data_IF_456217664084
#
_entry.id   IF_456217664084
#
_cell.length_a   1.000
_cell.length_b   1.000
_cell.length_c   1.000
_cell.angle_alpha   90.00
_cell.angle_beta   90.00
_cell.angle_gamma   90.00
#
_symmetry.space_group_name_H-M   'P 1'
#
loop_
_entity.id
_entity.type
_entity.pdbx_description
1 polymer ?
#
# COMPACT_ATOMS: atom_id res chain seq x y z
N UNK A 1 -25.03 -18.99 11.99
CA UNK A 1 -24.09 -18.61 13.11
C UNK A 1 -22.80 -18.80 12.53
N UNK A 2 -21.88 -18.10 12.44
CA UNK A 2 -20.51 -18.60 11.88
C UNK A 2 -19.72 -19.20 13.04
N UNK A 3 -18.81 -20.36 12.60
CA UNK A 3 -18.18 -21.20 13.50
C UNK A 3 -16.79 -20.98 13.61
N UNK A 4 -15.96 -20.31 12.79
CA UNK A 4 -14.83 -19.25 12.28
C UNK A 4 -14.51 -18.40 11.39
N UNK A 5 -13.64 -17.50 12.11
CA UNK A 5 -13.35 -16.02 11.60
C UNK A 5 -12.08 -16.42 10.78
N UNK A 6 -11.48 -15.86 9.55
CA UNK A 6 -10.25 -15.56 9.25
C UNK A 6 -10.19 -14.27 8.52
N UNK A 7 -9.68 -13.94 9.27
CA UNK A 7 -8.79 -12.41 9.11
C UNK A 7 -7.43 -12.48 8.48
N UNK A 8 -8.06 -11.84 6.86
CA UNK A 8 -6.62 -11.59 6.30
C UNK A 8 -6.23 -10.17 6.49
N UNK A 9 -5.02 -9.90 6.40
CA UNK A 9 -4.74 -8.43 6.63
C UNK A 9 -3.50 -8.07 5.85
N UNK A 10 -3.33 -6.84 4.47
CA UNK A 10 -2.02 -6.11 4.09
C UNK A 10 -1.72 -5.59 5.20
N UNK A 11 -0.56 -5.10 5.61
CA UNK A 11 -0.29 -4.33 6.48
C UNK A 11 1.23 -3.70 6.68
N UNK A 12 2.09 -2.53 6.20
CA UNK A 12 2.94 -2.38 6.30
C UNK A 12 3.44 -1.33 8.12
N UNK A 13 2.39 -0.79 8.14
CA UNK A 13 3.12 -0.42 9.56
C UNK A 13 1.89 -0.53 10.93
N UNK A 14 1.16 -1.81 10.87
CA UNK A 14 0.11 -2.08 11.78
C UNK A 14 -1.25 -1.90 11.33
N UNK A 15 -1.32 -0.78 10.81
CA UNK A 15 -2.93 -0.31 11.23
C UNK A 15 -4.05 -1.30 10.56
N UNK A 16 -3.76 -1.69 9.44
CA UNK A 16 -4.86 -2.99 8.72
C UNK A 16 -4.48 -4.26 10.11
N UNK A 17 -3.32 -4.71 10.53
CA UNK A 17 -3.11 -5.65 11.35
C UNK A 17 -4.43 -5.30 12.48
N UNK A 18 -4.53 -4.33 12.97
CA UNK A 18 -5.24 -4.00 14.30
C UNK A 18 -6.44 -4.20 13.88
N UNK A 19 -7.00 -3.47 12.76
CA UNK A 19 -8.82 -3.39 12.15
C UNK A 19 -8.80 -4.84 12.24
N UNK A 20 -8.05 -5.67 11.56
CA UNK A 20 -8.58 -7.06 11.51
C UNK A 20 -8.25 -7.68 12.67
N UNK A 21 -7.55 -7.66 13.66
CA UNK A 21 -7.78 -7.81 15.24
C UNK A 21 -8.88 -7.77 15.76
N UNK A 22 -8.69 -6.63 15.83
CA UNK A 22 -10.33 -5.34 16.61
C UNK A 22 -11.60 -6.08 16.07
N UNK A 23 -11.88 -6.59 15.12
CA UNK A 23 -12.67 -6.98 14.26
C UNK A 23 -12.95 -8.86 14.92
N UNK A 24 -11.91 -9.53 15.02
CA UNK A 24 -11.59 -11.03 15.22
C UNK A 24 -12.01 -10.68 17.08
N UNK A 25 -11.42 -10.40 17.65
CA UNK A 25 -11.31 -10.05 19.21
C UNK A 25 -13.06 -9.38 19.88
N UNK A 26 -13.35 -8.37 18.69
CA UNK A 26 -15.10 -8.66 19.39
C UNK A 26 -16.03 -9.47 18.65
N UNK A 27 -15.63 -10.89 18.60
CA UNK A 27 -16.41 -11.73 18.02
C UNK A 27 -16.62 -13.11 19.16
N UNK A 28 -16.77 -12.65 20.26
CA UNK A 28 -16.20 -13.59 21.49
C UNK A 28 -17.17 -15.32 20.75
N UNK A 29 -16.44 -16.28 21.08
CA UNK A 29 -17.01 -17.70 21.42
C UNK A 29 -16.59 -18.48 19.98
N UNK A 30 -15.89 -17.61 19.25
CA UNK A 30 -15.14 -17.96 17.88
C UNK A 30 -13.55 -18.29 17.51
N UNK A 31 -13.38 -19.52 16.87
CA UNK A 31 -12.28 -20.01 16.62
C UNK A 31 -11.67 -18.46 15.40
N UNK A 32 -10.32 -17.87 15.47
CA UNK A 32 -10.16 -16.51 15.20
C UNK A 32 -8.89 -16.76 14.27
N UNK A 33 -8.51 -16.38 13.05
CA UNK A 33 -7.39 -16.77 12.77
C UNK A 33 -6.54 -15.26 11.81
N UNK A 34 -5.48 -15.07 12.31
CA UNK A 34 -4.73 -13.71 11.84
C UNK A 34 -3.68 -14.06 10.89
N UNK A 35 -4.27 -13.27 9.44
CA UNK A 35 -3.04 -14.24 8.24
C UNK A 35 -2.16 -12.53 7.88
N UNK A 36 -1.45 -12.56 7.15
CA UNK A 36 -0.73 -11.78 7.14
C UNK A 36 -0.70 -11.99 4.77
N UNK A 37 -1.12 -11.42 4.23
CA UNK A 37 -1.39 -11.62 2.92
C UNK A 37 0.07 -11.01 2.59
N UNK A 38 0.94 -12.24 1.73
CA UNK A 38 1.80 -12.09 1.42
C UNK A 38 1.82 -12.59 -0.21
N UNK A 39 2.94 -11.89 -1.18
CA UNK A 39 3.13 -12.05 -2.67
C UNK A 39 3.00 -13.79 -3.29
N UNK A 40 3.46 -15.08 -1.99
CA UNK A 40 3.83 -16.25 -2.30
C UNK A 40 2.73 -17.42 -1.41
N UNK A 41 2.42 -16.83 -0.85
CA UNK A 41 0.81 -17.62 0.15
C UNK A 41 -0.30 -17.66 -0.82
N UNK A 42 -0.70 -19.12 -0.60
CA UNK A 42 -1.95 -19.35 -0.87
C UNK A 42 -2.00 -21.05 -0.58
N UNK A 43 -2.59 -20.90 0.75
CA UNK A 43 -3.17 -21.92 0.95
C UNK A 43 -4.38 -21.45 2.38
N UNK A 44 -5.93 -20.98 1.58
CA UNK A 44 -6.95 -21.19 2.72
C UNK A 44 -7.99 -21.83 2.03
N UNK A 45 -7.98 -22.80 2.99
CA UNK A 45 -9.27 -23.88 3.32
C UNK A 45 -10.57 -23.15 3.99
N UNK A 46 -11.33 -22.64 3.49
CA UNK A 46 -12.56 -21.72 4.06
C UNK A 46 -14.02 -23.17 4.00
N UNK A 47 -14.06 -23.21 5.46
CA UNK A 47 -15.42 -24.37 5.33
C UNK A 47 -16.90 -23.34 5.48
N UNK A 48 -17.54 -24.63 5.51
CA UNK A 48 -19.50 -24.52 5.08
C UNK A 48 -19.19 -23.01 7.24
N UNK A 49 -19.98 -22.37 7.07
CA UNK A 49 -20.45 -20.78 8.06
C UNK A 49 -19.21 -20.61 8.73
N UNK A 50 -17.70 -20.15 7.42
CA UNK A 50 -16.64 -18.89 7.91
C UNK A 50 -17.46 -17.61 7.54
N UNK A 51 -16.52 -16.77 8.15
CA UNK A 51 -16.40 -15.43 7.78
C UNK A 51 -15.18 -14.97 7.63
N UNK A 52 -14.73 -14.48 6.65
CA UNK A 52 -13.99 -13.86 6.10
C UNK A 52 -13.72 -12.20 6.89
N UNK A 53 -12.75 -11.53 6.62
CA UNK A 53 -12.50 -10.52 7.31
C UNK A 53 -11.33 -10.00 6.43
N UNK A 54 -11.24 -8.90 5.69
CA UNK A 54 -10.08 -8.49 4.58
C UNK A 54 -9.76 -6.99 5.22
N UNK A 55 -8.44 -6.89 5.62
CA UNK A 55 -8.30 -5.20 5.82
C UNK A 55 -7.02 -4.87 5.71
N UNK A 56 -6.87 -3.81 4.93
CA UNK A 56 -5.70 -3.12 3.62
C UNK A 56 -6.03 -2.10 3.65
N UNK A 57 -4.42 -1.20 3.68
CA UNK A 57 -4.06 -0.04 2.98
C UNK A 57 -5.31 0.47 1.63
N UNK A 58 -5.85 1.42 1.40
CA UNK A 58 -6.00 2.43 0.21
C UNK A 58 -4.83 2.75 -0.39
N UNK A 59 -4.18 2.37 -1.41
CA UNK A 59 -3.60 3.18 -2.30
C UNK A 59 -4.11 3.54 -3.57
N UNK A 60 -3.60 5.40 -3.51
CA UNK A 60 -4.23 5.87 -4.87
C UNK A 60 -5.61 6.09 -5.22
N UNK A 61 -6.46 6.00 -3.83
CA UNK A 61 -7.76 5.62 -4.28
C UNK A 61 -8.64 4.42 -4.35
N UNK A 62 -7.94 3.51 -4.23
CA UNK A 62 -8.32 1.83 -4.73
C UNK A 62 -6.89 0.95 -4.07
N UNK A 63 -7.95 -0.16 -4.37
CA UNK A 63 -7.02 -1.40 -3.00
C UNK A 63 -5.69 -1.63 -4.14
N UNK A 64 -4.97 -1.93 -3.32
CA UNK A 64 -3.53 -2.40 -3.44
C UNK A 64 -3.46 -3.72 -4.48
N UNK A 65 -2.19 -3.66 -5.23
CA UNK A 65 -2.12 -5.19 -6.04
C UNK A 65 -1.79 -6.15 -5.52
N UNK A 66 -1.23 -6.54 -4.12
CA UNK A 66 -1.39 -7.54 -3.84
C UNK A 66 -2.69 -7.75 -3.18
N UNK A 67 -3.25 -7.02 -2.81
CA UNK A 67 -4.71 -7.40 -2.26
C UNK A 67 -5.44 -8.07 -3.53
N UNK A 68 -5.86 -7.03 -4.39
CA UNK A 68 -6.03 -7.27 -5.77
C UNK A 68 -6.08 -8.83 -6.37
N UNK A 69 -4.33 -8.83 -6.12
CA UNK A 69 -3.96 -10.22 -6.80
C UNK A 69 -4.67 -11.65 -5.50
N UNK A 70 -4.62 -11.32 -4.70
CA UNK A 70 -5.11 -12.25 -3.47
C UNK A 70 -6.54 -12.73 -3.81
N UNK A 71 -7.40 -12.15 -4.02
CA UNK A 71 -8.36 -12.45 -4.10
C UNK A 71 -8.51 -13.14 -5.48
N UNK A 72 -7.95 -13.09 -6.27
CA UNK A 72 -7.56 -13.53 -7.75
C UNK A 72 -7.36 -14.90 -7.50
N UNK A 73 -6.85 -15.09 -6.56
CA UNK A 73 -6.20 -16.46 -6.38
C UNK A 73 -6.46 -17.07 -5.34
N UNK A 74 -7.93 -16.77 -4.56
CA UNK A 74 -8.34 -17.33 -3.44
C UNK A 74 -9.77 -18.56 -4.08
N UNK A 75 -10.08 -19.40 -3.60
CA UNK A 75 -11.32 -20.46 -3.68
C UNK A 75 -12.14 -20.15 -4.48
N UNK A 76 -13.09 -20.59 -5.22
CA UNK A 76 -14.74 -20.09 -5.13
C UNK A 76 -15.42 -20.21 -3.58
N UNK A 77 -15.87 -18.92 -3.63
CA UNK A 77 -16.51 -18.72 -2.32
C UNK A 77 -17.40 -19.21 -1.93
N UNK A 78 -18.67 -20.00 -3.00
CA UNK A 78 -19.83 -20.98 -2.24
C UNK A 78 -20.61 -20.47 -1.52
N UNK A 79 -20.51 -19.32 -1.89
CA UNK A 79 -21.31 -18.44 -0.73
C UNK A 79 -20.65 -18.13 0.65
N UNK A 80 -19.88 -18.08 0.96
CA UNK A 80 -18.65 -17.83 2.07
C UNK A 80 -18.95 -16.28 2.60
N UNK A 81 -19.19 -15.96 3.36
CA UNK A 81 -19.69 -14.70 3.71
C UNK A 81 -18.33 -13.85 3.80
N UNK A 82 -18.03 -12.25 3.95
CA UNK A 82 -16.94 -11.99 3.77
C UNK A 82 -17.14 -9.96 4.01
N UNK A 83 -15.90 -9.79 4.72
CA UNK A 83 -16.39 -8.45 5.08
C UNK A 83 -14.96 -7.38 5.13
N UNK A 84 -14.86 -6.25 4.60
CA UNK A 84 -14.37 -5.41 3.72
C UNK A 84 -14.01 -4.12 4.53
N UNK A 85 -12.65 -4.21 5.83
CA UNK A 85 -12.68 -3.06 6.55
C UNK A 85 -11.34 -2.24 5.83
N UNK A 86 -11.02 -1.71 4.55
CA UNK A 86 -9.96 -1.13 4.40
C UNK A 86 -9.02 0.32 5.19
N UNK A 87 -8.58 0.61 5.56
CA UNK A 87 -7.96 1.50 6.21
C UNK A 87 -7.53 2.53 5.42
N UNK A 88 -8.00 4.11 5.73
CA UNK A 88 -7.59 4.88 4.88
C UNK A 88 -7.23 6.07 6.17
N UNK A 89 -6.13 6.91 5.13
CA UNK A 89 -5.23 7.65 6.28
C UNK A 89 -6.26 9.13 6.55
N UNK A 90 -6.67 8.75 7.90
CA UNK A 90 -7.26 9.84 8.93
C UNK A 90 -5.84 10.54 9.33
N UNK A 91 -6.55 11.90 9.39
CA UNK A 91 -5.68 13.02 9.58
C UNK A 91 -6.21 13.69 10.94
N UNK A 92 -5.69 14.55 11.41
CA UNK A 92 -6.35 15.77 12.71
C UNK A 92 -4.83 16.32 12.53
N UNK A 93 -5.89 17.81 12.26
CA UNK A 93 -5.02 19.22 11.82
C UNK A 93 -5.52 20.51 13.01
N UNK A 94 -5.04 21.20 13.74
CA UNK A 94 -5.71 22.11 14.90
C UNK A 94 -6.68 21.47 15.46
N UNK A 95 -6.63 19.94 15.67
CA UNK A 95 -7.87 20.02 16.89
C UNK A 95 -9.23 19.29 15.80
N UNK A 96 -9.21 19.29 14.76
CA UNK A 96 -10.46 18.85 13.76
C UNK A 96 -9.48 17.43 13.27
N UNK A 97 -10.58 15.98 13.45
CA UNK A 97 -10.15 14.66 12.93
C UNK A 97 -11.14 14.84 11.51
N UNK A 98 -10.11 14.31 10.30
CA UNK A 98 -10.22 14.68 9.28
C UNK A 98 -10.48 13.54 8.38
N UNK A 99 -11.51 12.83 7.90
CA UNK A 99 -11.30 11.34 7.34
C UNK A 99 -10.54 11.28 6.01
N UNK A 100 -9.31 10.08 5.95
CA UNK A 100 -9.15 9.92 4.58
C UNK A 100 -10.14 9.51 3.71
N UNK A 101 -9.44 9.24 2.66
CA UNK A 101 -10.29 8.54 1.57
C UNK A 101 -9.71 7.13 1.10
N UNK A 102 -10.65 6.51 0.74
CA UNK A 102 -10.92 5.26 0.44
C UNK A 102 -11.28 4.59 -1.35
N UNK A 103 -11.75 5.76 -1.67
CA UNK A 103 -12.01 5.60 -2.84
C UNK A 103 -12.90 4.74 -3.38
N UNK A 104 -12.28 3.46 -4.77
CA UNK A 104 -13.23 2.20 -4.65
C UNK A 104 -11.99 1.34 -3.74
N UNK A 105 -11.39 1.27 -3.32
CA UNK A 105 -10.75 0.50 -2.05
C UNK A 105 -11.62 -0.73 -1.85
N UNK A 106 -12.96 -0.79 -1.02
CA UNK A 106 -13.66 -1.32 -0.36
C UNK A 106 -14.60 -1.80 -1.54
N UNK A 107 -15.02 -1.37 -2.43
CA UNK A 107 -15.93 -1.85 -3.06
C UNK A 107 -15.44 -2.56 -4.57
N UNK A 108 -14.27 -2.47 -4.54
CA UNK A 108 -13.63 -3.01 -6.21
C UNK A 108 -13.62 -4.59 -5.43
N UNK A 109 -13.03 -4.36 -4.21
CA UNK A 109 -12.63 -5.63 -3.93
C UNK A 109 -13.88 -6.55 -3.19
N UNK A 110 -15.20 -5.40 -2.99
CA UNK A 110 -16.13 -6.16 -3.21
C UNK A 110 -16.58 -6.89 -4.26
N UNK A 111 -16.81 -6.15 -5.39
CA UNK A 111 -17.30 -6.65 -6.41
C UNK A 111 -16.37 -7.79 -7.05
N UNK A 112 -15.36 -8.02 -6.51
CA UNK A 112 -13.86 -9.23 -6.99
C UNK A 112 -14.74 -10.01 -6.48
N UNK A 113 -14.96 -10.35 -5.12
CA UNK A 113 -15.24 -11.41 -4.15
C UNK A 113 -16.94 -12.01 -4.58
N UNK A 114 -17.68 -10.68 -4.95
CA UNK A 114 -19.00 -11.42 -5.73
C UNK A 114 -18.76 -12.04 -6.87
N UNK A 115 -18.25 -11.78 -7.68
CA UNK A 115 -17.59 -12.38 -9.06
C UNK A 115 -16.94 -13.30 -8.92
N UNK A 116 -16.27 -14.05 -7.46
CA UNK A 116 -16.10 -15.19 -7.29
C UNK A 116 -17.04 -15.99 -6.50
N UNK A 117 -18.27 -15.56 -6.12
CA UNK A 117 -19.43 -16.49 -5.29
C UNK A 117 -19.24 -16.47 -4.10
N UNK A 118 -18.81 -15.22 -3.04
CA UNK A 118 -18.72 -14.81 -2.04
C UNK A 118 -19.35 -14.06 -1.33
N UNK A 119 -20.15 -14.02 -0.41
CA UNK A 119 -21.28 -12.95 -0.17
C UNK A 119 -20.87 -11.56 0.76
N UNK A 120 -20.57 -10.96 0.02
CA UNK A 120 -20.09 -9.43 0.97
C UNK A 120 -21.07 -9.37 1.49
N UNK A 121 -21.05 -9.12 3.44
CA UNK A 121 -21.88 -9.01 4.58
C UNK A 121 -21.52 -7.26 5.02
N UNK A 122 -20.48 -6.89 4.74
CA UNK A 122 -20.03 -5.91 5.04
C UNK A 122 -18.60 -4.86 4.53
N UNK A 123 -19.09 -3.94 4.09
CA UNK A 123 -18.23 -2.68 3.69
C UNK A 123 -17.93 -1.45 4.72
N UNK A 124 -16.98 -1.13 5.04
CA UNK A 124 -16.24 0.22 5.60
C UNK A 124 -15.17 0.23 6.06
N UNK A 125 -14.93 1.41 5.41
CA UNK A 125 -13.30 2.17 5.19
C UNK A 125 -12.99 2.60 7.11
N UNK A 126 -12.01 2.11 7.72
CA UNK A 126 -11.66 2.58 8.88
C UNK A 126 -10.27 3.31 8.99
N UNK A 127 -10.89 5.18 9.30
CA UNK A 127 -9.83 5.73 9.36
C UNK A 127 -8.24 5.46 10.68
N UNK A 128 -7.25 5.40 10.18
CA UNK A 128 -6.01 5.17 11.04
C UNK A 128 -4.80 6.40 10.09
N UNK A 129 -4.13 6.72 11.05
CA UNK A 129 -3.14 7.49 11.63
C UNK A 129 -2.12 7.26 9.97
N UNK A 130 -2.14 8.70 8.79
CA UNK A 130 -1.68 8.42 7.89
C UNK A 130 -0.02 7.77 8.17
N UNK A 131 0.70 6.91 7.19
CA UNK A 131 1.47 6.20 7.27
C UNK A 131 2.45 6.13 6.04
N UNK A 132 1.97 7.21 5.42
CA UNK A 132 2.63 7.83 3.95
C UNK A 132 4.24 8.39 4.12
N UNK A 133 4.91 7.94 5.06
CA UNK A 133 6.38 8.62 5.13
C UNK A 133 7.31 9.12 4.33
N UNK A 134 6.64 8.68 3.40
CA UNK A 134 7.32 9.40 1.72
C UNK A 134 6.96 10.73 1.27
N UNK A 135 5.89 10.99 1.86
CA UNK A 135 5.02 12.34 1.36
C UNK A 135 5.18 12.96 2.56
N UNK A 136 4.80 12.55 3.99
CA UNK A 136 4.84 13.79 5.22
C UNK A 136 5.19 12.97 6.42
N UNK A 137 5.25 13.63 7.62
CA UNK A 137 5.90 13.19 8.50
C UNK A 137 4.93 12.57 8.95
N UNK A 138 5.27 11.47 10.11
CA UNK A 138 4.35 10.92 11.17
C UNK A 138 3.19 11.68 12.18
N UNK A 139 1.98 11.40 12.43
CA UNK A 139 1.57 12.27 13.20
C UNK A 139 2.15 12.41 14.77
N UNK A 140 1.33 12.91 15.59
CA UNK A 140 1.97 13.17 17.18
C UNK A 140 0.99 12.22 18.08
N UNK A 141 1.61 11.26 18.99
CA UNK A 141 1.31 10.26 19.69
C UNK A 141 -0.13 10.99 20.13
N UNK A 142 -0.52 12.15 20.62
CA UNK A 142 -1.88 12.27 21.02
C UNK A 142 -2.92 11.97 20.01
N UNK A 143 -2.37 12.48 18.68
CA UNK A 143 -3.48 12.97 17.51
C UNK A 143 -3.19 11.74 16.94
N UNK A 144 -2.53 10.47 17.45
CA UNK A 144 -2.78 9.05 16.57
C UNK A 144 -3.53 8.24 17.82
N UNK A 145 -3.26 8.47 19.23
CA UNK A 145 -4.39 7.85 19.80
C UNK A 145 -5.67 8.12 19.81
N UNK A 146 -6.42 9.75 19.25
CA UNK A 146 -7.64 9.31 18.95
C UNK A 146 -7.92 9.02 17.83
N UNK A 147 -7.03 9.15 17.16
CA UNK A 147 -7.94 8.48 15.17
C UNK A 147 -8.03 6.63 15.78
N UNK A 148 -6.75 6.57 16.75
CA UNK A 148 -6.73 4.95 17.17
C UNK A 148 -8.24 4.57 17.61
N UNK A 149 -7.96 5.17 18.57
CA UNK A 149 -9.36 4.89 19.47
C UNK A 149 -11.00 5.04 19.03
N UNK A 150 -11.07 6.16 17.87
CA UNK A 150 -12.30 6.00 17.25
C UNK A 150 -12.06 4.95 16.47
N UNK A 151 -11.15 4.25 15.21
CA UNK A 151 -10.89 3.49 14.76
C UNK A 151 -11.38 1.57 15.56
N UNK A 152 -11.22 1.78 16.54
CA UNK A 152 -10.90 0.70 17.09
C UNK A 152 -12.78 0.60 17.84
N UNK A 153 -13.54 2.12 18.25
CA UNK A 153 -15.04 1.93 18.61
C UNK A 153 -15.55 1.78 17.33
N UNK A 154 -14.99 2.29 15.97
CA UNK A 154 -15.74 1.88 15.05
C UNK A 154 -15.87 0.72 14.79
N UNK A 155 -14.95 -0.09 14.70
CA UNK A 155 -14.39 -1.51 14.50
C UNK A 155 -15.71 -2.87 15.31
N UNK A 156 -15.78 -2.37 16.40
CA UNK A 156 -16.18 -2.78 17.28
C UNK A 156 -17.75 -2.72 17.12
N UNK A 157 -18.18 -2.13 17.06
CA UNK A 157 -20.09 -1.40 16.46
C UNK A 157 -20.11 -2.47 15.07
N UNK A 158 -19.10 -2.43 13.73
CA UNK A 158 -19.45 -2.88 12.57
C UNK A 158 -19.06 -4.49 12.99
N UNK A 159 -18.51 -5.11 14.00
CA UNK A 159 -18.28 -6.67 14.41
C UNK A 159 -19.70 -7.14 15.20
N UNK A 160 -20.16 -5.91 15.57
CA UNK A 160 -21.34 -6.46 17.00
C UNK A 160 -22.62 -6.62 15.61
N UNK A 161 -22.64 -5.86 14.70
CA UNK A 161 -23.67 -5.56 13.15
C UNK A 161 -24.05 -7.08 12.79
N UNK A 162 -22.43 -7.70 12.76
CA UNK A 162 -22.52 -8.78 11.59
C UNK A 162 -22.62 -10.13 12.90
N UNK A 163 -22.16 -9.92 13.92
CA UNK A 163 -22.69 -10.88 14.70
C UNK A 163 -24.10 -10.97 15.40
N UNK A 164 -25.14 -10.05 14.99
CA UNK A 164 -26.43 -9.79 15.20
C UNK A 164 -27.18 -10.35 13.53
N UNK A 165 -26.48 -11.15 13.02
CA UNK A 165 -26.75 -11.34 11.35
C UNK A 165 -27.07 -10.62 10.23
N UNK A 166 -26.65 -8.83 10.52
CA UNK A 166 -26.72 -7.93 10.20
C UNK A 166 -25.81 -7.31 9.12
N UNK A 167 -26.22 -6.76 8.06
CA UNK A 167 -24.77 -6.17 7.09
C UNK A 167 -24.99 -4.43 7.31
N UNK A 168 -23.92 -4.38 6.47
CA UNK A 168 -23.40 -2.81 6.56
C UNK A 168 -22.83 -2.69 5.27
N UNK A 169 -23.56 -1.29 4.65
CA UNK A 169 -22.37 -1.05 3.44
C UNK A 169 -22.07 0.41 3.31
N UNK A 170 -21.43 1.16 3.75
CA UNK A 170 -20.72 2.20 4.23
C UNK A 170 -19.21 3.09 3.03
N UNK A 171 -19.49 4.15 3.03
CA UNK A 171 -18.52 4.86 1.57
C UNK A 171 -18.75 5.45 0.59
N UNK A 172 -20.48 5.66 0.64
CA UNK A 172 -21.06 5.52 -0.85
C UNK A 172 -20.58 7.12 -1.35
N UNK A 173 -20.05 8.10 -0.71
CA UNK A 173 -19.29 9.45 -0.94
C UNK A 173 -18.48 9.29 -1.92
N UNK A 174 -17.00 8.53 -0.50
CA UNK A 174 -16.18 7.96 -1.26
C UNK A 174 -16.09 7.36 -2.42
N UNK A 175 -17.04 6.19 -2.49
CA UNK A 175 -17.22 5.44 -3.37
C UNK A 175 -16.89 6.54 -4.94
N UNK A 176 -18.39 7.40 -5.01
CA UNK A 176 -18.27 8.11 -6.04
C UNK A 176 -17.19 9.26 -6.35
N UNK A 177 -16.66 9.42 -5.60
CA UNK A 177 -15.06 10.34 -5.52
C UNK A 177 -14.24 9.28 -6.24
N UNK A 178 -14.24 7.95 -5.88
CA UNK A 178 -13.30 6.82 -6.66
C UNK A 178 -13.69 6.88 -7.66
N UNK A 179 -14.46 6.86 -8.02
CA UNK A 179 -15.32 6.65 -9.64
C UNK A 179 -15.00 7.58 -10.77
N UNK A 180 -15.16 8.99 -9.66
CA UNK A 180 -14.73 9.98 -10.62
C UNK A 180 -13.16 10.13 -11.01
N UNK A 181 -12.21 9.61 -9.82
CA UNK A 181 -10.92 9.43 -9.81
C UNK A 181 -10.47 8.30 -10.59
N UNK A 182 -11.27 7.56 -10.64
CA UNK A 182 -10.83 6.35 -11.63
C UNK A 182 -9.45 6.54 -12.63
N UNK A 183 -9.73 7.10 -13.14
CA UNK A 183 -8.14 7.48 -14.03
C UNK A 183 -6.80 7.47 -13.50
N UNK A 184 -7.15 8.48 -11.89
CA UNK A 184 -5.87 8.72 -11.09
C UNK A 184 -5.30 7.13 -10.62
N UNK A 185 -6.78 6.22 -10.39
CA UNK A 185 -6.65 5.34 -9.41
C UNK A 185 -6.07 4.10 -10.80
N UNK A 186 -6.29 4.04 -11.65
CA UNK A 186 -5.62 3.47 -12.72
C UNK A 186 -4.52 3.27 -13.03
N UNK A 187 -4.30 5.03 -13.25
CA UNK A 187 -2.55 5.24 -13.42
C UNK A 187 -1.68 5.20 -12.92
N UNK A 188 -1.94 5.24 -11.10
CA UNK A 188 -1.37 4.75 -10.15
C UNK A 188 -0.82 3.25 -9.98
N UNK A 189 -2.12 2.61 -10.18
CA UNK A 189 -2.18 0.86 -10.40
C UNK A 189 -1.24 0.59 -11.91
N UNK A 190 -1.23 1.64 -12.91
CA UNK A 190 0.12 0.85 -14.01
C UNK A 190 1.21 1.51 -14.12
N UNK A 191 1.14 2.04 -13.33
CA UNK A 191 2.69 3.32 -13.53
C UNK A 191 3.06 4.10 -12.49
N UNK A 192 2.33 4.75 -11.42
CA UNK A 192 2.56 5.61 -10.54
C UNK A 192 3.07 4.44 -9.35
N UNK A 193 2.99 3.59 -9.05
CA UNK A 193 3.32 2.63 -7.81
C UNK A 193 4.32 2.00 -8.31
N UNK A 194 4.84 2.31 -9.52
CA UNK A 194 6.28 1.80 -10.07
C UNK A 194 7.36 2.29 -10.06
N UNK A 195 7.16 4.23 -10.17
CA UNK A 195 7.77 4.93 -9.65
C UNK A 195 7.96 5.41 -8.81
N UNK A 196 6.91 5.19 -7.78
CA UNK A 196 6.51 5.63 -6.08
C UNK A 196 8.10 4.45 -5.89
N UNK A 197 8.24 2.95 -6.57
CA UNK A 197 8.94 2.18 -5.71
C UNK A 197 10.49 2.69 -6.16
N UNK A 198 10.97 3.86 -7.03
CA UNK A 198 12.15 3.96 -7.37
C UNK A 198 12.72 5.13 -6.75
N UNK A 199 11.91 5.86 -5.58
CA UNK A 199 12.46 7.04 -4.88
C UNK A 199 13.07 6.53 -4.07
N UNK A 200 13.26 5.32 -3.21
CA UNK A 200 13.39 4.87 -2.01
C UNK A 200 15.00 4.99 -2.43
N UNK A 201 15.75 4.85 -1.45
CA UNK A 201 17.44 4.66 -1.38
C UNK A 201 17.67 4.71 -0.08
N UNK A 202 18.89 3.86 0.25
CA UNK A 202 19.14 3.38 1.43
C UNK A 202 20.61 4.27 1.55
N UNK A 203 20.38 5.16 2.62
CA UNK A 203 22.34 6.32 2.86
C UNK A 203 23.02 5.80 3.88
N UNK A 204 23.74 6.83 3.30
CA UNK A 204 25.54 5.69 4.42
C UNK A 204 24.98 5.43 5.51
N UNK A 205 24.09 5.65 6.43
CA UNK A 205 23.38 5.03 7.90
C UNK A 205 22.97 3.31 7.45
N UNK A 206 23.09 3.15 6.61
CA UNK A 206 21.97 1.92 6.27
C UNK A 206 23.38 0.33 6.14
N UNK A 207 23.44 -0.13 7.66
CA UNK A 207 24.05 -1.08 7.84
C UNK A 207 24.03 -2.76 6.86
N UNK A 208 23.52 -2.72 6.56
CA UNK A 208 22.93 -3.78 5.39
C UNK A 208 22.46 -5.07 6.06
N UNK A 209 21.59 -4.54 7.65
CA UNK A 209 20.92 -5.53 8.27
C UNK A 209 20.21 -6.74 7.24
N UNK A 210 19.59 -6.15 6.31
CA UNK A 210 18.82 -6.82 5.55
C UNK A 210 17.01 -7.24 6.29
N UNK A 211 16.50 -6.47 7.06
CA UNK A 211 15.25 -6.45 7.79
C UNK A 211 14.06 -5.98 6.83
N UNK A 212 14.57 -5.12 6.72
CA UNK A 212 13.71 -3.97 5.05
C UNK A 212 13.19 -5.65 3.97
N UNK A 213 14.37 -6.51 3.71
CA UNK A 213 13.83 -7.06 2.67
C UNK A 213 13.21 -8.43 3.05
N UNK A 214 13.49 -8.91 4.83
CA UNK A 214 12.23 -9.72 5.39
C UNK A 214 10.97 -9.35 5.70
N UNK A 215 10.68 -8.40 6.26
CA UNK A 215 9.46 -8.02 6.47
C UNK A 215 8.76 -7.67 5.15
N UNK A 216 9.16 -7.18 3.97
CA UNK A 216 8.52 -6.77 2.77
C UNK A 216 7.43 -8.21 2.15
N UNK A 217 6.09 -7.79 2.55
CA UNK A 217 5.04 -8.31 2.24
C UNK A 217 4.71 -9.15 0.71
N UNK A 218 5.41 -8.03 -0.12
CA UNK A 218 5.40 -8.12 -1.24
C UNK A 218 7.20 -9.30 -2.18
N UNK A 219 7.94 -8.72 -0.95
CA UNK A 219 9.34 -9.62 -1.66
C UNK A 219 10.09 -8.45 -2.82
N UNK A 220 9.36 -7.34 -2.77
CA UNK A 220 10.29 -6.81 -3.29
C UNK A 220 10.86 -6.04 -3.75
N UNK A 221 12.07 -6.21 -2.55
CA UNK A 221 13.29 -5.94 -2.23
C UNK A 221 14.41 -6.76 -2.06
N UNK A 222 15.42 -6.39 -2.78
CA UNK A 222 16.92 -7.24 -3.16
C UNK A 222 17.96 -6.57 -2.49
N UNK A 223 18.99 -7.28 -1.99
CA UNK A 223 19.92 -7.04 -1.14
C UNK A 223 20.97 -6.87 -2.36
N UNK A 224 21.77 -5.53 -2.90
CA UNK A 224 22.27 -5.65 -3.94
C UNK A 224 23.97 -4.53 -3.48
N UNK A 225 25.04 -4.83 -3.57
CA UNK A 225 25.86 -4.73 -3.04
C UNK A 225 25.80 -4.10 -1.64
N UNK A 226 25.24 -4.97 -0.48
CA UNK A 226 25.25 -5.12 1.13
C UNK A 226 24.14 -3.74 1.42
N UNK A 227 23.31 -3.19 0.03
CA UNK A 227 22.09 -2.04 0.32
C UNK A 227 20.81 -2.59 -0.40
N UNK A 228 19.63 -2.08 0.54
CA UNK A 228 18.40 -2.30 -0.53
C UNK A 228 18.20 -1.68 -1.54
N UNK A 229 17.68 -2.72 -2.44
CA UNK A 229 17.18 -2.46 -4.13
C UNK A 229 16.38 -2.56 -4.01
N UNK A 230 14.71 -1.52 -4.16
CA UNK A 230 13.21 -1.91 -4.75
C UNK A 230 12.82 -1.92 -6.29
N UNK A 231 11.85 -3.04 -6.07
CA UNK A 231 11.94 -3.99 -7.72
C UNK A 231 10.57 -2.80 -7.77
N UNK A 232 9.87 -3.21 -9.45
CA UNK A 232 8.83 -2.13 -9.45
C UNK A 232 7.68 -2.92 -8.90
N UNK A 233 7.57 -4.24 -8.12
CA UNK A 233 6.51 -4.78 -7.88
C UNK A 233 5.83 -4.24 -6.18
N UNK A 234 6.70 -3.13 -6.02
CA UNK A 234 6.83 -2.51 -4.43
C UNK A 234 5.35 -1.67 -4.58
N UNK A 235 4.67 -1.89 -3.48
CA UNK A 235 3.35 -1.59 -3.16
C UNK A 235 3.36 -0.01 -2.48
N UNK A 236 4.51 0.34 -2.33
CA UNK A 236 4.77 1.53 -1.62
C UNK A 236 4.43 1.50 -0.14
N UNK A 237 4.02 0.48 1.34
CA UNK A 237 3.90 -0.09 1.67
C UNK A 237 3.90 0.66 3.14
N UNK A 238 5.25 1.36 3.05
CA UNK A 238 6.11 1.97 3.99
C UNK A 238 6.43 1.06 5.06
N UNK A 239 6.82 -0.26 5.06
CA UNK A 239 7.31 -1.07 6.02
C UNK A 239 8.84 -0.95 6.60
N UNK A 240 9.76 -0.89 5.14
CA UNK A 240 10.54 -0.64 5.67
C UNK A 240 11.27 0.71 6.21
N UNK A 241 10.63 1.79 5.39
CA UNK A 241 11.20 2.69 5.91
C UNK A 241 10.58 3.29 7.26
N UNK A 242 9.35 3.18 7.86
CA UNK A 242 9.36 2.61 9.13
C UNK A 242 9.56 2.16 10.07
N UNK A 243 9.98 0.94 10.09
CA UNK A 243 11.15 -0.17 10.90
C UNK A 243 12.44 -0.24 10.39
N UNK A 244 13.34 0.29 10.13
CA UNK A 244 14.67 0.75 9.52
C UNK A 244 14.98 0.82 10.79
N UNK A 245 15.64 0.58 11.48
CA UNK A 245 16.86 0.92 13.42
C UNK A 245 17.42 1.44 12.62
N UNK A 246 18.42 1.64 11.55
CA UNK A 246 19.73 2.69 11.12
C UNK A 246 18.48 4.18 10.46
N UNK A 247 17.31 3.84 10.38
CA UNK A 247 16.66 5.44 10.11
C UNK A 247 17.26 5.52 8.64
N UNK A 248 18.01 4.63 7.69
CA UNK A 248 18.58 4.82 6.62
C UNK A 248 17.94 4.70 5.19
N UNK A 249 16.25 4.34 5.74
CA UNK A 249 15.69 4.17 3.95
C UNK A 249 14.67 5.50 4.07
N UNK A 250 15.00 6.56 2.63
CA UNK A 250 14.72 7.97 2.42
C UNK A 250 14.07 8.06 1.22
N UNK A 251 13.44 9.02 1.16
CA UNK A 251 13.45 9.79 -0.18
C UNK A 251 13.78 11.05 -0.50
N UNK A 252 14.52 11.18 -1.70
CA UNK A 252 15.00 12.77 -1.98
C UNK A 252 13.76 13.65 -2.99
N UNK A 253 13.56 15.29 -2.64
CA UNK A 253 12.94 15.28 -3.49
C UNK A 253 13.67 15.42 -5.20
N UNK A 254 15.35 15.47 -5.24
CA UNK A 254 16.16 15.19 -5.85
C UNK A 254 15.85 14.28 -7.26
N UNK A 255 15.59 13.04 -6.49
CA UNK A 255 15.34 11.87 -6.85
C UNK A 255 13.62 11.93 -7.55
N UNK A 256 13.34 12.56 -6.93
CA UNK A 256 12.03 12.93 -7.92
C UNK A 256 12.08 13.83 -9.42
N UNK A 257 12.77 14.63 -8.69
CA UNK A 257 12.96 15.81 -10.07
C UNK A 257 13.77 14.89 -10.86
N UNK A 258 14.66 14.28 -10.22
CA UNK A 258 15.79 13.31 -11.73
C UNK A 258 14.97 12.57 -12.12
N UNK A 259 14.06 11.87 -11.88
CA UNK A 259 12.97 10.82 -12.65
C UNK A 259 12.28 11.50 -13.56
N UNK A 260 11.43 12.47 -13.16
CA UNK A 260 10.29 13.66 -13.83
C UNK A 260 11.19 14.02 -15.27
N UNK A 261 12.28 14.49 -14.68
CA UNK A 261 13.34 15.31 -16.10
C UNK A 261 13.72 14.62 -17.25
N UNK A 262 14.63 13.08 -16.58
CA UNK A 262 14.55 12.06 -17.54
C UNK A 262 13.21 11.58 -18.20
N UNK A 263 12.03 11.35 -17.92
CA UNK A 263 10.85 11.13 -18.44
C UNK A 263 10.78 11.79 -19.44
N UNK A 264 10.51 12.99 -19.62
CA UNK A 264 10.05 14.33 -20.41
C UNK A 264 11.64 14.16 -21.51
N UNK A 265 12.75 14.75 -21.55
CA UNK A 265 13.59 14.80 -22.11
C UNK A 265 13.64 14.09 -23.11
N UNK A 266 12.78 12.92 -23.83
CA UNK A 266 13.16 12.18 -25.29
C UNK A 266 11.40 12.37 -25.52
N UNK A 267 10.45 12.88 -24.73
CA UNK A 267 9.12 13.49 -25.42
C UNK A 267 9.53 14.56 -25.98
N UNK A 268 10.42 15.67 -25.66
CA UNK A 268 10.95 16.54 -25.75
C UNK A 268 11.72 16.37 -27.26
N UNK A 269 12.62 15.77 -27.31
CA UNK A 269 13.73 15.45 -28.29
C UNK A 269 12.98 15.00 -29.59
N UNK A 270 12.31 14.13 -29.10
CA UNK A 270 10.99 13.79 -30.05
C UNK A 270 10.16 14.50 -30.69
N UNK A 271 9.59 15.21 -30.08
CA UNK A 271 8.71 16.08 -30.46
C UNK A 271 9.06 17.46 -31.59
N UNK A 272 10.30 18.02 -30.81
CA UNK A 272 11.33 19.12 -31.29
C UNK A 272 11.97 18.88 -32.66
N UNK A 273 11.98 17.39 -33.40
CA UNK A 273 12.58 17.46 -34.52
C UNK A 273 11.62 16.84 -35.54
N UNK A 274 11.99 17.99 -36.70
CA UNK A 274 11.08 17.59 -38.02
C UNK A 274 11.02 16.36 -38.45
N UNK A 275 11.78 15.47 -38.17
CA UNK A 275 11.66 13.90 -39.06
C UNK A 275 10.85 13.23 -37.61
N UNK A 276 11.09 13.40 -36.42
CA UNK A 276 9.88 12.64 -35.50
C UNK A 276 8.55 13.22 -35.37
N UNK A 277 8.50 14.30 -35.45
CA UNK A 277 6.48 15.15 -35.60
C UNK A 277 5.66 14.06 -36.80
N UNK A 278 6.56 14.30 -37.98
CA UNK A 278 5.44 13.29 -38.87
C UNK A 278 5.66 12.64 -39.07
N UNK A 279 6.66 11.64 -38.30
CA UNK A 279 6.51 9.71 -38.22
C UNK A 279 5.54 9.74 -36.73
N UNK A 280 5.07 10.59 -35.86
CA UNK A 280 5.00 10.00 -34.29
C UNK A 280 3.60 10.58 -34.79
N UNK A 281 3.21 11.38 -35.32
CA UNK A 281 1.60 12.03 -35.45
C UNK A 281 1.07 11.31 -36.39
N UNK A 282 1.68 10.30 -37.10
CA UNK A 282 0.75 9.18 -37.77
C UNK A 282 0.67 7.82 -37.00
N UNK A 283 0.88 7.53 -35.54
CA UNK A 283 0.92 6.30 -34.90
C UNK A 283 -0.46 6.94 -33.66
N UNK A 284 -1.07 5.70 -33.94
CA UNK A 284 -2.36 5.27 -33.26
C UNK A 284 -1.68 5.38 -31.56
N UNK A 285 -2.73 6.30 -30.98
CA UNK A 285 -2.21 6.63 -29.21
C UNK A 285 -2.46 5.71 -28.63
N UNK A 286 -2.37 4.27 -28.80
CA UNK A 286 -2.03 3.47 -28.11
C UNK A 286 -0.62 2.90 -28.33
N UNK A 287 -0.06 3.14 -29.57
CA UNK A 287 1.33 2.59 -29.83
C UNK A 287 1.98 3.54 -29.35
N UNK A 288 1.75 5.20 -29.27
CA UNK A 288 2.36 6.01 -28.63
C UNK A 288 2.86 5.47 -27.32
N UNK A 289 1.36 5.38 -26.59
CA UNK A 289 1.24 5.40 -25.13
C UNK A 289 2.07 4.21 -24.75
N UNK A 290 2.27 3.12 -25.48
CA UNK A 290 3.18 1.71 -25.49
C UNK A 290 4.48 2.19 -25.36
N UNK A 291 5.08 2.94 -26.67
CA UNK A 291 6.06 3.66 -26.26
C UNK A 291 6.95 4.28 -25.28
N UNK A 292 6.09 5.29 -25.12
CA UNK A 292 6.21 6.28 -23.75
C UNK A 292 6.46 5.41 -22.84
N UNK A 293 5.17 4.51 -22.32
CA UNK A 293 5.37 3.31 -21.15
C UNK A 293 6.55 2.38 -21.48
N UNK A 294 6.78 1.89 -22.13
CA UNK A 294 7.93 1.90 -22.30
C UNK A 294 9.61 2.36 -21.89
N UNK A 295 9.70 3.82 -22.59
CA UNK A 295 10.39 4.52 -22.35
C UNK A 295 10.61 5.12 -21.30
N UNK A 296 9.58 5.34 -20.65
CA UNK A 296 9.42 5.97 -19.15
C UNK A 296 10.02 4.47 -18.04
N UNK A 297 9.36 3.45 -17.98
CA UNK A 297 9.88 2.36 -17.37
C UNK A 297 11.47 1.92 -17.75
N UNK A 298 11.79 1.90 -18.62
CA UNK A 298 13.25 1.63 -19.16
C UNK A 298 14.34 2.45 -18.88
N UNK A 299 14.11 3.75 -18.50
CA UNK A 299 14.40 4.96 -18.76
C UNK A 299 15.38 5.52 -17.06
N UNK A 300 13.97 5.48 -15.99
CA UNK A 300 13.70 5.20 -15.04
C UNK A 300 14.85 3.89 -14.18
N UNK A 301 14.61 3.04 -15.02
CA UNK A 301 15.34 1.57 -14.65
C UNK A 301 17.04 1.73 -14.39
N UNK A 302 17.26 2.18 -15.77
CA UNK A 302 18.53 3.01 -16.06
C UNK A 302 19.15 3.71 -14.93
N UNK A 303 18.61 4.46 -14.83
CA UNK A 303 19.04 5.52 -13.99
C UNK A 303 18.97 5.17 -12.25
N UNK A 304 18.26 4.81 -11.97
CA UNK A 304 18.06 3.85 -10.54
C UNK A 304 18.99 3.16 -10.61
N UNK A 305 19.34 1.77 -11.46
CA UNK A 305 21.05 1.54 -11.19
C UNK A 305 21.78 2.32 -11.18
N UNK A 306 22.23 3.41 -12.18
CA UNK A 306 22.93 4.04 -11.56
C UNK A 306 23.34 5.04 -10.53
N UNK A 307 22.25 5.70 -9.98
CA UNK A 307 22.11 5.90 -8.55
C UNK A 307 22.17 5.01 -7.58
N UNK A 308 22.08 3.47 -7.60
CA UNK A 308 22.38 2.57 -6.61
C UNK A 308 23.56 2.32 -6.67
N UNK A 309 24.49 2.11 -7.81
CA UNK A 309 25.90 2.22 -7.87
C UNK A 309 26.44 3.47 -7.21
N UNK A 310 26.28 4.84 -7.79
CA UNK A 310 26.65 5.70 -6.99
C UNK A 310 26.61 6.10 -5.44
N UNK A 311 25.72 5.53 -4.96
CA UNK A 311 25.36 5.70 -3.44
C UNK A 311 26.07 4.15 -3.44
N UNK A 312 26.88 3.36 -3.27
CA UNK A 312 28.29 2.87 -3.06
C UNK A 312 29.04 3.54 -2.45
N UNK A 313 29.29 4.67 -3.08
CA UNK A 313 30.29 5.55 -2.29
C UNK A 313 29.80 6.54 -1.43
N UNK A 314 30.33 6.19 0.21
CA UNK A 314 29.54 6.84 1.51
C UNK A 314 29.80 8.13 1.23
N UNK A 315 30.53 9.41 0.71
CA UNK A 315 30.22 10.35 1.02
C UNK A 315 29.15 10.84 -0.19
N UNK A 316 29.04 10.28 -1.28
CA UNK A 316 28.03 10.50 -2.38
C UNK A 316 26.95 9.91 -1.54
N UNK A 317 26.32 9.21 -0.98
CA UNK A 317 25.06 8.51 -0.46
C UNK A 317 25.10 9.66 0.79
N UNK A 318 26.06 10.28 1.66
CA UNK A 318 25.81 11.24 2.75
C UNK A 318 25.26 12.52 2.39
N UNK A 319 25.87 12.66 0.55
CA UNK A 319 25.31 14.01 0.61
C UNK A 319 23.90 14.10 0.51
N UNK A 320 23.12 12.67 -0.30
CA UNK A 320 22.18 12.57 -1.17
C UNK A 320 21.26 12.55 0.01
N UNK A 321 21.50 11.87 1.31
CA UNK A 321 20.85 11.62 2.39
C UNK A 321 20.76 12.95 3.31
N UNK A 322 22.07 14.02 3.18
CA UNK A 322 21.49 15.42 3.64
C UNK A 322 21.18 16.43 2.77
N UNK A 323 20.45 16.19 1.77
CA UNK A 323 19.50 16.06 0.91
C UNK A 323 17.73 16.09 0.96
N UNK A 324 17.70 14.88 1.69
CA UNK A 324 16.58 14.29 2.28
C UNK A 324 15.62 15.06 3.42
N UNK A 325 14.55 15.39 2.75
CA UNK A 325 13.66 15.92 4.07
C UNK A 325 13.13 14.76 4.89
N UNK A 326 12.61 13.51 3.64
CA UNK A 326 12.40 12.30 5.26
C UNK A 326 13.39 11.59 5.91
N UNK A 327 14.55 12.44 6.20
CA UNK A 327 15.49 12.10 7.42
C UNK A 327 14.87 12.70 8.86
N UNK A 328 14.28 13.99 8.44
CA UNK A 328 13.68 14.93 9.86
C UNK A 328 12.01 14.25 9.82
N UNK A 329 11.18 13.70 9.14
CA UNK A 329 10.21 12.70 9.38
C UNK A 329 10.07 11.84 10.73
N UNK A 330 8.94 12.26 11.58
CA UNK A 330 8.50 11.38 12.16
C UNK A 330 8.57 10.52 11.12
N UNK A 331 8.63 8.55 12.23
CA UNK A 331 8.36 7.27 11.43
C UNK A 331 7.38 7.11 12.33
N UNK A 332 6.23 6.45 11.57
CA UNK A 332 4.75 6.23 12.35
C UNK A 332 4.92 4.00 11.97
N UNK A 333 4.31 3.95 13.73
CA UNK A 333 4.47 2.68 13.89
C UNK A 333 3.03 2.53 14.59
N UNK A 334 2.14 1.53 14.28
CA UNK A 334 0.87 1.46 14.96
C UNK A 334 1.04 1.15 16.25
N UNK A 335 0.44 2.24 17.33
CA UNK A 335 1.06 1.57 18.44
C UNK A 335 0.70 0.36 19.51
N UNK A 336 1.85 -0.42 19.69
CA UNK A 336 1.36 -1.59 20.44
C UNK A 336 1.56 -2.97 19.84
N UNK A 337 1.90 -2.52 18.07
CA UNK A 337 2.31 -3.56 17.24
C UNK A 337 3.81 -3.99 16.87
N UNK A 338 4.31 -4.74 17.05
CA UNK A 338 5.21 -5.36 16.54
C UNK A 338 5.62 -6.05 15.49
N UNK A 339 6.34 -6.04 14.84
CA UNK A 339 6.91 -6.81 13.72
C UNK A 339 6.58 -8.31 13.84
N UNK A 340 7.00 -9.25 14.90
CA UNK A 340 6.05 -10.32 15.30
C UNK A 340 4.63 -10.67 15.30
N UNK A 341 3.85 -9.03 15.66
CA UNK A 341 2.42 -9.47 15.33
C UNK A 341 2.45 -9.32 14.26
N UNK A 342 2.64 -8.36 13.45
CA UNK A 342 2.27 -8.39 11.90
C UNK A 342 2.94 -9.86 10.50
N UNK A 343 4.10 -10.52 11.32
CA UNK A 343 4.98 -11.39 10.12
C UNK A 343 4.72 -12.59 10.94
N UNK A 344 3.93 -12.81 11.65
CA UNK A 344 3.60 -14.44 12.48
C UNK A 344 4.00 -15.42 11.43
N UNK A 345 4.74 -16.65 11.67
CA UNK A 345 5.13 -17.66 10.39
C UNK A 345 4.32 -18.63 11.63
N UNK A 346 3.06 -18.43 11.65
CA UNK A 346 2.09 -19.95 12.18
C UNK A 346 2.08 -20.77 11.16
#
# INVERSE_FOLDING_TARGET
>A
MYARITAFFMSGTGNSYKVAKWFSESMEGLHTGLHQIREQQTTVTTGDNDLLVFSYPTHGFTAPWLMIKYIFRLPAGNGVHAVLLPTRAGTRILGLSLPGMEGTAGYLIAGLLWLRGYKVRGVAAIDMPSNWTALHWGLSDKNVKVIVDRGEQKVKRLAQTIALGRSFYNGFIPLVLGVLLAGVSFGYLIIGQMLLAKLFFASDKCNGCSLCKQICPKQSIQMLGNKPYWTYSCDSCMACMNFCPQRAIQVSPFTLFLYNYIGTIPVYFWISGNLGWSFIGQLPGSIWFLIQYVYILSSVALMYRLLHHVLRIKPLAALLSALSHTKYFRRYKSPGVSLGNIHRTD
#
